data_IF_448216140499
#
_entry.id   IF_448216140499
#
_cell.length_a   1.000
_cell.length_b   1.000
_cell.length_c   1.000
_cell.angle_alpha   90.00
_cell.angle_beta   90.00
_cell.angle_gamma   90.00
#
_symmetry.space_group_name_H-M   'P 1'
#
loop_
_entity.id
_entity.type
_entity.pdbx_description
1 polymer ?
#
# COMPACT_ATOMS: atom_id res chain seq x y z
N UNK A 1 -3.25 -10.65 27.98
CA UNK A 1 -2.33 -11.98 27.58
C UNK A 1 -2.65 -12.11 26.37
N UNK A 2 -1.83 -12.57 24.91
CA UNK A 2 -0.36 -12.80 25.23
C UNK A 2 0.75 -12.29 25.04
N UNK A 3 1.92 -12.73 25.39
CA UNK A 3 2.96 -11.98 24.95
C UNK A 3 2.90 -12.94 24.07
N UNK A 4 3.47 -11.26 23.10
CA UNK A 4 4.18 -12.01 21.71
C UNK A 4 5.33 -12.07 21.85
N UNK A 5 5.56 -13.64 21.97
CA UNK A 5 6.96 -14.45 21.53
C UNK A 5 7.61 -13.75 20.41
N UNK A 6 8.24 -13.34 20.41
CA UNK A 6 9.24 -12.70 19.44
C UNK A 6 10.00 -13.91 19.12
N UNK A 7 10.24 -14.68 17.29
CA UNK A 7 10.75 -15.37 17.08
C UNK A 7 12.18 -15.18 17.59
N UNK A 8 12.81 -15.82 18.34
CA UNK A 8 14.55 -15.95 18.30
C UNK A 8 15.22 -17.10 17.72
N UNK A 9 16.45 -16.65 16.90
CA UNK A 9 17.06 -18.10 16.26
C UNK A 9 16.98 -19.44 16.77
N UNK A 10 17.02 -19.44 18.08
CA UNK A 10 17.08 -20.66 19.01
C UNK A 10 15.72 -21.57 18.98
N UNK A 11 14.41 -20.96 18.82
CA UNK A 11 13.54 -21.28 18.40
C UNK A 11 13.24 -21.49 17.15
N UNK A 12 13.78 -21.00 15.86
CA UNK A 12 13.59 -21.36 15.04
C UNK A 12 14.80 -22.80 14.20
N UNK A 13 15.69 -22.79 15.47
CA UNK A 13 16.64 -23.65 15.50
C UNK A 13 15.65 -25.17 15.63
N UNK A 14 15.27 -24.94 16.77
CA UNK A 14 14.64 -26.15 16.75
C UNK A 14 13.09 -26.74 16.02
N UNK A 15 12.56 -25.45 15.26
CA UNK A 15 11.79 -25.94 14.17
C UNK A 15 12.60 -26.98 13.25
N UNK A 16 13.77 -26.87 12.81
CA UNK A 16 14.46 -27.64 11.76
C UNK A 16 15.10 -28.87 12.93
N UNK A 17 15.04 -29.51 13.49
CA UNK A 17 15.12 -30.89 14.54
C UNK A 17 14.13 -31.10 14.73
N UNK A 18 12.90 -30.82 14.77
CA UNK A 18 11.65 -31.69 14.36
C UNK A 18 10.88 -31.46 13.80
N UNK A 19 10.99 -30.71 12.70
CA UNK A 19 10.43 -30.96 11.29
C UNK A 19 10.77 -30.58 9.79
N UNK A 20 10.34 -31.36 9.17
CA UNK A 20 10.38 -30.49 7.44
C UNK A 20 9.33 -29.31 7.87
N UNK A 21 10.00 -28.53 7.27
CA UNK A 21 9.85 -26.91 6.72
C UNK A 21 9.25 -26.93 5.50
N UNK A 22 7.94 -26.67 5.55
CA UNK A 22 7.34 -26.64 4.05
C UNK A 22 6.69 -24.73 3.58
N UNK A 23 7.22 -24.23 2.33
CA UNK A 23 6.56 -23.36 2.14
C UNK A 23 5.44 -23.48 1.18
N UNK A 24 4.04 -23.23 1.63
CA UNK A 24 2.81 -23.12 0.91
C UNK A 24 2.71 -22.09 0.65
N UNK A 25 2.88 -22.08 -0.88
CA UNK A 25 2.73 -20.97 -1.58
C UNK A 25 3.82 -20.64 -2.55
N UNK A 26 4.48 -21.19 -3.83
CA UNK A 26 5.65 -20.51 -4.39
C UNK A 26 5.38 -20.04 -5.57
N UNK A 27 5.00 -18.49 -5.02
CA UNK A 27 4.78 -17.64 -5.89
C UNK A 27 5.80 -16.53 -4.93
N UNK A 28 5.41 -15.36 -5.73
CA UNK A 28 6.60 -14.14 -5.10
C UNK A 28 6.27 -13.85 -3.96
N UNK A 29 5.78 -13.85 -3.03
CA UNK A 29 5.38 -13.54 -1.60
C UNK A 29 6.08 -14.60 -1.06
N UNK A 30 5.96 -15.96 -1.34
CA UNK A 30 6.55 -17.72 -1.05
C UNK A 30 7.91 -17.49 -1.21
N UNK A 31 8.32 -17.20 -2.47
CA UNK A 31 9.84 -17.17 -2.66
C UNK A 31 10.85 -15.73 -1.97
N UNK A 32 9.65 -14.42 -1.77
CA UNK A 32 10.78 -13.59 -1.46
C UNK A 32 10.34 -14.04 0.21
N UNK A 33 9.56 -14.23 0.79
CA UNK A 33 9.75 -14.47 2.17
C UNK A 33 10.67 -15.76 2.74
N UNK A 34 10.76 -16.36 1.86
CA UNK A 34 11.42 -17.87 2.12
C UNK A 34 12.71 -17.34 2.09
N UNK A 35 13.35 -16.46 1.11
CA UNK A 35 14.93 -16.04 1.09
C UNK A 35 15.03 -15.45 2.51
N UNK A 36 14.51 -14.97 2.97
CA UNK A 36 14.12 -13.44 4.30
C UNK A 36 14.32 -14.60 5.35
N UNK A 37 13.34 -15.61 5.53
CA UNK A 37 13.27 -16.21 6.47
C UNK A 37 14.77 -17.27 6.86
N UNK A 38 15.35 -17.77 5.48
CA UNK A 38 16.66 -18.37 5.51
C UNK A 38 17.68 -17.24 5.93
N UNK A 39 17.54 -16.22 6.08
CA UNK A 39 18.77 -15.22 5.92
C UNK A 39 19.15 -14.32 7.18
N UNK A 40 17.84 -14.20 7.77
CA UNK A 40 17.45 -13.73 9.15
C UNK A 40 17.19 -14.92 10.21
N UNK A 41 16.90 -15.72 10.04
CA UNK A 41 17.07 -17.21 11.08
C UNK A 41 17.68 -18.06 10.55
N UNK A 42 18.13 -18.45 9.85
CA UNK A 42 19.04 -19.22 9.22
C UNK A 42 17.66 -20.78 9.00
N UNK A 43 16.92 -20.62 9.05
CA UNK A 43 15.66 -21.63 8.94
C UNK A 43 15.52 -22.35 7.45
N UNK A 44 16.12 -23.69 7.47
CA UNK A 44 16.27 -24.68 6.41
C UNK A 44 14.78 -24.78 6.09
N UNK A 45 14.76 -24.79 4.61
CA UNK A 45 13.41 -25.23 3.89
C UNK A 45 14.04 -26.20 3.74
N UNK A 46 12.59 -27.36 3.37
CA UNK A 46 12.91 -28.65 2.65
C UNK A 46 12.19 -28.90 1.42
N UNK A 47 11.09 -27.67 1.44
CA UNK A 47 9.80 -27.57 -0.03
C UNK A 47 8.68 -27.06 0.26
N UNK A 48 9.15 -26.27 -0.96
CA UNK A 48 7.58 -25.97 -1.31
C UNK A 48 6.52 -26.30 -1.84
N UNK A 49 4.74 -25.85 -1.67
CA UNK A 49 3.76 -27.02 -1.77
C UNK A 49 3.08 -25.67 -2.51
N UNK A 50 2.46 -26.14 -3.84
CA UNK A 50 1.84 -24.92 -4.32
C UNK A 50 0.39 -25.88 -5.27
N UNK A 51 -0.82 -25.20 -5.45
CA UNK A 51 -1.68 -26.09 -6.73
C UNK A 51 -1.38 -26.15 -8.08
N UNK A 52 -0.75 -25.38 -8.11
CA UNK A 52 0.25 -25.33 -9.18
C UNK A 52 0.59 -26.20 -9.95
N UNK A 53 -0.04 -26.96 -10.75
CA UNK A 53 0.49 -28.31 -11.09
C UNK A 53 2.00 -27.87 -12.15
N UNK A 54 1.78 -26.74 -12.88
CA UNK A 54 3.07 -26.61 -13.47
C UNK A 54 4.12 -25.84 -12.67
N UNK A 55 4.34 -25.96 -11.54
CA UNK A 55 5.42 -25.61 -10.29
C UNK A 55 5.86 -26.73 -9.88
N UNK A 56 5.30 -27.96 -10.32
CA UNK A 56 5.77 -29.29 -9.33
C UNK A 56 6.78 -29.91 -10.55
N UNK A 57 7.73 -30.22 -9.05
CA UNK A 57 9.09 -30.66 -9.32
C UNK A 57 10.24 -29.63 -9.65
N UNK A 58 9.71 -27.96 -9.41
CA UNK A 58 10.71 -27.28 -10.13
C UNK A 58 11.18 -26.46 -9.09
N UNK A 59 12.55 -25.61 -9.04
CA UNK A 59 13.11 -25.19 -7.85
C UNK A 59 12.50 -24.25 -8.06
N UNK A 60 11.77 -23.73 -6.98
CA UNK A 60 11.36 -22.26 -6.61
C UNK A 60 12.70 -21.45 -6.17
N UNK A 61 13.37 -21.42 -5.54
CA UNK A 61 14.87 -21.32 -4.92
C UNK A 61 15.73 -21.86 -4.87
N UNK A 62 17.05 -21.53 -5.32
CA UNK A 62 18.05 -22.60 -5.61
C UNK A 62 18.35 -24.28 -4.63
N UNK A 63 18.35 -25.64 -5.17
CA UNK A 63 17.98 -26.12 -4.63
C UNK A 63 16.76 -26.57 -3.50
N UNK A 64 15.71 -26.19 -3.77
CA UNK A 64 14.52 -26.46 -3.13
C UNK A 64 13.00 -26.17 -3.92
N UNK A 65 12.73 -27.47 -4.30
CA UNK A 65 11.60 -27.89 -5.31
C UNK A 65 10.37 -27.93 -4.77
N UNK A 66 9.36 -27.26 -5.31
CA UNK A 66 8.03 -27.25 -4.86
C UNK A 66 7.09 -28.91 -5.42
N UNK A 67 6.60 -29.23 -4.91
CA UNK A 67 5.60 -30.77 -4.46
C UNK A 67 4.37 -30.60 -4.89
N UNK A 68 3.44 -31.68 -4.86
CA UNK A 68 2.14 -31.37 -4.96
C UNK A 68 1.40 -31.52 -3.36
N UNK A 69 0.00 -30.93 -3.38
CA UNK A 69 -0.59 -31.17 -2.11
C UNK A 69 -0.67 -32.94 -1.59
N UNK A 70 -0.61 -33.33 -2.68
CA UNK A 70 -0.98 -34.99 -2.53
C UNK A 70 0.26 -35.90 -1.95
N UNK A 71 1.87 -35.14 -2.47
CA UNK A 71 3.37 -35.34 -1.93
C UNK A 71 3.51 -34.78 -0.36
N UNK A 72 2.56 -33.76 -0.15
CA UNK A 72 2.76 -32.97 1.37
C UNK A 72 2.42 -34.05 1.70
N UNK A 73 1.06 -34.40 2.00
CA UNK A 73 0.19 -35.06 2.55
C UNK A 73 1.14 -36.46 3.45
N UNK A 74 1.92 -36.98 2.14
CA UNK A 74 2.82 -38.23 2.65
C UNK A 74 4.05 -38.06 3.50
N UNK A 75 4.47 -36.79 3.88
CA UNK A 75 5.70 -36.34 4.27
C UNK A 75 5.74 -36.35 6.09
N UNK A 76 6.77 -36.50 6.97
CA UNK A 76 6.51 -36.62 7.95
C UNK A 76 5.71 -35.60 9.04
N UNK A 77 5.81 -35.13 9.77
CA UNK A 77 5.40 -34.12 10.78
C UNK A 77 6.19 -32.54 10.06
N UNK A 78 4.79 -31.73 9.96
CA UNK A 78 5.70 -30.80 9.02
C UNK A 78 5.19 -29.28 9.88
N UNK A 79 5.83 -28.39 9.73
CA UNK A 79 6.28 -26.84 9.69
C UNK A 79 5.61 -26.15 8.73
N UNK A 80 4.25 -25.74 8.59
CA UNK A 80 3.61 -24.67 7.16
C UNK A 80 3.94 -23.55 7.25
N UNK A 81 4.58 -22.89 6.36
CA UNK A 81 3.80 -21.66 6.25
C UNK A 81 3.27 -21.47 5.16
N UNK A 82 2.00 -20.67 5.57
CA UNK A 82 1.17 -20.39 4.76
C UNK A 82 1.13 -19.05 3.48
N UNK A 83 1.93 -18.94 3.16
CA UNK A 83 2.25 -17.55 2.29
C UNK A 83 1.48 -17.41 0.96
N UNK A 84 0.61 -17.61 0.75
CA UNK A 84 -0.43 -17.43 -0.45
C UNK A 84 -1.23 -15.66 -0.18
N UNK A 85 -1.53 -15.68 -1.48
CA UNK A 85 -2.64 -13.92 -1.47
C UNK A 85 -3.57 -14.38 -0.59
N UNK A 86 -3.98 -12.86 -0.13
CA UNK A 86 -5.24 -12.78 1.07
C UNK A 86 -6.45 -12.93 0.18
N UNK A 87 -6.85 -13.79 -0.94
CA UNK A 87 -8.03 -14.25 -1.62
C UNK A 87 -7.87 -15.54 -1.16
N UNK A 88 -6.97 -16.56 -1.38
CA UNK A 88 -6.70 -17.63 -1.02
C UNK A 88 -6.69 -18.26 -0.01
N UNK A 89 -6.01 -17.01 1.39
CA UNK A 89 -5.90 -18.22 2.08
C UNK A 89 -6.49 -18.37 3.07
N UNK A 90 -7.83 -18.34 3.39
CA UNK A 90 -8.50 -18.55 4.03
C UNK A 90 -9.05 -19.94 3.65
N UNK A 91 -9.16 -20.01 2.05
CA UNK A 91 -9.40 -21.47 1.64
C UNK A 91 -7.97 -22.71 1.67
N UNK A 92 -7.39 -21.98 1.54
CA UNK A 92 -5.57 -22.86 2.22
C UNK A 92 -5.63 -23.11 2.97
N UNK A 93 -5.92 -22.46 4.71
CA UNK A 93 -5.91 -22.55 5.69
C UNK A 93 -7.06 -23.82 6.05
N UNK A 94 -7.64 -24.14 5.79
CA UNK A 94 -8.83 -24.59 5.92
C UNK A 94 -8.22 -26.20 5.55
N UNK A 95 -7.91 -26.03 4.27
CA UNK A 95 -7.35 -27.42 3.41
C UNK A 95 -6.01 -27.95 4.74
N UNK A 96 -5.02 -27.09 4.60
CA UNK A 96 -3.87 -27.64 5.12
C UNK A 96 -4.20 -27.70 6.83
N UNK A 97 -5.23 -27.33 7.48
CA UNK A 97 -5.83 -28.07 9.08
C UNK A 97 -6.47 -29.52 8.91
N UNK A 98 -6.52 -29.99 7.61
CA UNK A 98 -7.34 -31.69 7.17
C UNK A 98 -5.47 -32.10 6.98
N UNK A 99 -4.44 -31.91 6.98
CA UNK A 99 -3.64 -32.91 6.62
C UNK A 99 -2.84 -32.98 8.31
N UNK A 100 -3.22 -34.31 8.34
CA UNK A 100 -2.46 -35.05 10.37
C UNK A 100 -1.02 -34.58 10.79
N UNK A 101 -0.62 -34.38 9.31
CA UNK A 101 1.44 -34.60 9.22
C UNK A 101 1.36 -33.12 9.74
N UNK A 102 0.37 -32.10 9.29
CA UNK A 102 1.23 -30.45 9.54
C UNK A 102 0.33 -30.38 11.27
N UNK A 103 1.84 -29.98 11.92
CA UNK A 103 1.95 -29.43 13.25
C UNK A 103 1.48 -28.17 13.18
N UNK A 104 1.89 -27.48 12.71
CA UNK A 104 1.70 -25.73 12.96
C UNK A 104 1.98 -25.21 11.48
N UNK A 105 0.94 -24.24 11.41
CA UNK A 105 1.01 -23.64 10.45
C UNK A 105 1.06 -22.17 10.82
N UNK A 106 2.06 -21.33 9.94
CA UNK A 106 2.01 -19.98 10.47
C UNK A 106 2.18 -19.50 8.90
N UNK A 107 1.00 -17.75 9.13
CA UNK A 107 0.57 -17.17 7.91
C UNK A 107 1.75 -16.02 7.74
N UNK A 108 1.41 -15.30 6.89
CA UNK A 108 1.97 -14.14 6.40
C UNK A 108 1.96 -13.13 7.73
N UNK A 109 0.84 -13.01 8.05
CA UNK A 109 0.33 -12.03 9.08
C UNK A 109 0.74 -12.09 10.36
N UNK A 110 0.81 -13.40 10.83
CA UNK A 110 1.74 -13.97 11.82
C UNK A 110 3.26 -13.60 11.96
N UNK A 111 3.72 -13.65 10.71
CA UNK A 111 5.20 -13.43 10.24
C UNK A 111 5.48 -11.74 10.80
N UNK A 112 4.59 -10.89 10.06
CA UNK A 112 4.74 -9.40 10.15
C UNK A 112 4.59 -8.83 11.43
N UNK A 113 3.87 -9.47 11.92
CA UNK A 113 3.21 -9.60 13.86
C UNK A 113 5.15 -9.64 14.59
N UNK A 114 5.23 -9.99 14.24
CA UNK A 114 6.97 -10.64 14.83
C UNK A 114 8.12 -9.17 14.68
N UNK A 115 8.34 -9.08 15.52
CA UNK A 115 9.64 -7.82 15.51
C UNK A 115 11.07 -8.17 14.71
N UNK A 116 11.41 -9.26 15.48
CA UNK A 116 12.37 -10.07 14.75
C UNK A 116 12.59 -9.85 12.81
N UNK A 117 11.25 -10.16 12.34
CA UNK A 117 10.57 -10.21 11.23
C UNK A 117 11.03 -8.77 10.41
N UNK A 118 10.16 -7.69 11.01
CA UNK A 118 10.25 -6.52 10.82
C UNK A 118 11.69 -6.10 10.68
N UNK A 119 12.30 -6.26 11.76
CA UNK A 119 13.63 -5.97 11.62
C UNK A 119 14.29 -6.54 10.58
N UNK A 120 14.89 -7.48 10.74
CA UNK A 120 15.39 -8.66 9.83
C UNK A 120 15.53 -8.28 8.58
N UNK A 121 13.96 -7.71 8.03
CA UNK A 121 13.46 -7.59 6.19
C UNK A 121 13.71 -5.87 6.56
N UNK A 122 13.72 -5.18 7.24
CA UNK A 122 13.60 -3.84 7.24
C UNK A 122 15.45 -3.52 7.16
N UNK A 123 16.15 -4.39 7.64
CA UNK A 123 17.52 -4.32 8.03
C UNK A 123 18.30 -3.43 6.84
N UNK A 124 18.81 -2.14 7.16
CA UNK A 124 19.40 -1.78 6.34
C UNK A 124 21.05 -1.75 6.77
N UNK A 125 22.06 -2.34 6.36
CA UNK A 125 23.20 -2.22 6.17
C UNK A 125 24.13 -0.62 5.36
N UNK A 126 23.90 0.16 6.25
CA UNK A 126 24.46 1.72 6.08
C UNK A 126 25.95 1.93 5.10
N UNK A 127 26.37 0.40 4.44
CA UNK A 127 27.40 0.05 4.03
C UNK A 127 27.52 1.05 2.22
N UNK A 128 26.47 1.26 2.00
CA UNK A 128 26.62 2.07 0.72
C UNK A 128 25.70 3.90 0.57
N UNK A 129 27.07 4.06 0.85
CA UNK A 129 26.63 5.59 0.49
C UNK A 129 26.13 6.13 -1.21
N UNK A 130 25.16 6.41 -1.61
CA UNK A 130 25.12 7.00 -2.95
C UNK A 130 24.00 5.95 -3.39
N UNK A 131 22.62 6.54 -3.49
CA UNK A 131 22.50 7.97 -4.53
C UNK A 131 21.18 8.21 -3.58
N UNK A 132 21.26 9.43 -3.30
CA UNK A 132 20.20 10.59 -2.87
C UNK A 132 20.16 11.01 -4.54
N UNK A 133 18.45 10.73 -4.65
CA UNK A 133 18.77 11.24 -6.10
C UNK A 133 18.88 12.76 -6.42
N UNK A 134 20.00 13.41 -6.32
CA UNK A 134 20.10 14.62 -5.98
C UNK A 134 19.56 15.41 -7.43
N UNK A 135 19.10 15.15 -8.27
CA UNK A 135 18.09 15.53 -9.24
C UNK A 135 17.01 16.16 -9.08
N UNK A 136 16.59 15.56 -8.13
CA UNK A 136 15.42 15.97 -7.71
C UNK A 136 15.39 17.00 -6.50
N UNK A 137 16.26 17.23 -5.88
CA UNK A 137 16.50 18.20 -4.92
C UNK A 137 15.95 19.71 -5.12
N UNK A 138 15.61 20.36 -6.25
CA UNK A 138 14.92 21.82 -6.87
C UNK A 138 13.53 21.36 -7.41
N UNK A 139 12.93 20.04 -7.36
CA UNK A 139 11.50 20.13 -7.90
C UNK A 139 10.58 21.49 -7.50
N UNK A 140 10.16 22.36 -7.73
CA UNK A 140 9.48 23.40 -7.38
C UNK A 140 7.67 23.09 -7.91
N UNK A 141 7.01 23.07 -6.76
CA UNK A 141 5.80 22.83 -6.54
C UNK A 141 5.40 23.40 -8.36
N UNK A 142 4.21 22.98 -9.01
CA UNK A 142 3.80 23.69 -10.19
C UNK A 142 2.82 24.85 -9.67
N UNK A 143 2.39 26.00 -9.99
CA UNK A 143 1.49 26.82 -9.58
C UNK A 143 0.00 26.63 -10.22
N UNK A 144 0.08 26.06 -11.63
CA UNK A 144 -0.85 25.80 -12.08
C UNK A 144 -2.31 25.71 -11.26
N UNK A 145 -3.57 25.96 -11.52
CA UNK A 145 -4.77 25.62 -11.00
C UNK A 145 -5.83 25.12 -12.13
N UNK A 146 -6.84 24.84 -11.42
CA UNK A 146 -7.88 24.57 -11.87
C UNK A 146 -8.66 25.62 -11.57
N UNK A 147 -8.97 26.34 -12.89
CA UNK A 147 -10.18 27.69 -12.62
C UNK A 147 -11.73 26.89 -12.14
N UNK A 148 -12.48 27.05 -11.01
CA UNK A 148 -13.99 27.28 -10.90
C UNK A 148 -15.04 27.57 -11.86
N UNK A 149 -15.05 27.17 -12.90
CA UNK A 149 -15.74 27.86 -13.77
C UNK A 149 -17.13 27.69 -13.32
N UNK A 150 -17.65 26.64 -13.03
CA UNK A 150 -19.16 26.88 -13.05
C UNK A 150 -19.55 26.88 -11.41
N UNK A 151 -18.73 27.71 -10.60
CA UNK A 151 -19.41 28.11 -9.24
C UNK A 151 -19.40 27.26 -8.35
N UNK A 152 -19.03 26.05 -8.48
CA UNK A 152 -19.58 24.59 -7.66
C UNK A 152 -18.31 24.56 -6.43
N UNK A 153 -19.20 24.07 -5.76
CA UNK A 153 -18.30 23.78 -4.12
C UNK A 153 -17.10 22.17 -4.33
N UNK A 154 -17.03 21.61 -4.54
CA UNK A 154 -16.09 20.22 -4.95
C UNK A 154 -15.61 20.26 -6.35
N UNK A 155 -14.13 19.79 -6.56
CA UNK A 155 -13.71 19.16 -7.43
C UNK A 155 -13.81 17.48 -6.57
N UNK A 156 -14.29 17.12 -8.12
CA UNK A 156 -13.89 15.51 -8.09
C UNK A 156 -13.34 14.88 -8.89
N UNK A 157 -12.00 14.29 -8.81
CA UNK A 157 -11.00 13.67 -10.05
C UNK A 157 -10.59 12.19 -9.64
N UNK A 158 -10.45 11.87 -10.86
CA UNK A 158 -9.24 10.59 -10.60
C UNK A 158 -8.12 11.55 -11.36
N UNK A 159 -6.75 10.54 -11.16
CA UNK A 159 -5.64 10.57 -12.29
C UNK A 159 -5.31 9.39 -12.60
N UNK A 160 -5.38 9.32 -14.34
CA UNK A 160 -4.69 8.17 -14.85
C UNK A 160 -3.50 8.11 -16.12
N UNK A 161 -2.81 7.95 -15.43
CA UNK A 161 -1.41 8.16 -16.41
C UNK A 161 -1.02 6.84 -16.63
N UNK A 162 0.26 6.96 -17.73
CA UNK A 162 0.60 5.43 -18.21
C UNK A 162 -0.41 4.68 -18.51
N UNK A 163 -1.34 4.84 -18.95
CA UNK A 163 -2.55 3.94 -19.24
C UNK A 163 -2.73 2.53 -18.54
N UNK A 164 -2.43 3.15 -17.27
CA UNK A 164 -2.91 1.98 -16.23
C UNK A 164 -4.17 1.12 -15.72
N UNK A 165 -5.37 2.62 -16.03
CA UNK A 165 -6.71 2.59 -15.22
C UNK A 165 -7.50 2.44 -17.00
N UNK A 166 -8.76 1.79 -16.85
CA UNK A 166 -10.45 2.49 -17.63
C UNK A 166 -10.62 3.61 -16.93
N UNK A 167 -10.98 5.00 -17.57
CA UNK A 167 -11.86 5.69 -16.69
C UNK A 167 -13.10 5.10 -16.11
N UNK A 168 -13.92 5.08 -14.86
CA UNK A 168 -14.41 4.16 -13.82
C UNK A 168 -15.48 5.38 -13.02
N UNK A 169 -15.54 6.90 -13.58
CA UNK A 169 -16.15 7.84 -12.64
C UNK A 169 -17.65 7.73 -13.44
N UNK A 170 -18.46 7.01 -12.67
CA UNK A 170 -19.80 6.84 -13.00
C UNK A 170 -20.36 7.20 -12.28
N UNK A 171 -21.47 8.40 -11.41
CA UNK A 171 -22.14 8.15 -10.56
C UNK A 171 -23.09 9.41 -10.69
N UNK A 172 -24.49 9.51 -10.28
CA UNK A 172 -24.85 10.23 -10.12
C UNK A 172 -24.66 11.63 -9.45
N UNK A 173 -24.60 12.32 -10.63
CA UNK A 173 -24.08 13.45 -10.27
C UNK A 173 -24.26 14.51 -8.89
N UNK A 174 -23.46 14.82 -8.24
CA UNK A 174 -23.99 15.80 -7.15
C UNK A 174 -24.00 17.17 -7.80
N UNK A 175 -25.23 18.30 -7.55
CA UNK A 175 -25.58 18.79 -8.37
C UNK A 175 -23.88 19.83 -7.73
N UNK A 176 -23.85 20.15 -6.26
CA UNK A 176 -22.44 21.02 -6.20
C UNK A 176 -20.69 20.33 -6.37
N UNK A 177 -21.15 19.83 -7.48
CA UNK A 177 -19.69 19.10 -7.73
C UNK A 177 -19.35 19.31 -9.45
N UNK A 178 -18.23 19.36 -9.55
CA UNK A 178 -17.51 19.06 -10.89
C UNK A 178 -16.45 18.29 -11.01
N UNK A 179 -16.45 17.41 -12.10
CA UNK A 179 -15.59 16.09 -12.05
C UNK A 179 -14.62 16.06 -13.14
N UNK A 180 -13.67 16.11 -12.82
CA UNK A 180 -12.37 15.46 -13.77
C UNK A 180 -11.78 14.28 -13.90
N UNK A 181 -11.20 13.83 -15.18
CA UNK A 181 -10.11 13.17 -15.20
C UNK A 181 -8.64 13.67 -15.73
N UNK A 182 -7.68 13.65 -14.85
CA UNK A 182 -6.23 14.21 -15.00
C UNK A 182 -5.27 12.48 -15.78
N UNK A 183 -4.99 12.86 -17.58
CA UNK A 183 -4.59 11.94 -17.95
C UNK A 183 -3.17 12.54 -18.94
N UNK A 184 -2.71 11.52 -19.11
CA UNK A 184 -1.93 11.88 -20.24
C UNK A 184 -1.89 12.39 -21.99
N UNK A 185 -3.52 11.55 -22.35
CA UNK A 185 -4.07 11.65 -23.66
C UNK A 185 -5.35 12.40 -23.39
N UNK A 186 -5.55 13.82 -23.19
CA UNK A 186 -6.85 14.09 -23.33
C UNK A 186 -7.80 13.52 -24.21
N UNK A 187 -8.50 12.69 -23.52
CA UNK A 187 -9.64 12.24 -23.87
C UNK A 187 -10.82 13.15 -23.80
N UNK A 188 -11.76 13.22 -25.49
CA UNK A 188 -12.59 13.79 -25.22
C UNK A 188 -13.74 13.53 -24.24
N UNK A 189 -14.13 14.52 -23.72
CA UNK A 189 -15.31 15.20 -22.22
C UNK A 189 -16.28 13.47 -22.61
N UNK A 190 -16.11 12.71 -21.67
CA UNK A 190 -16.95 11.28 -21.35
C UNK A 190 -17.93 12.32 -20.62
N UNK A 191 -19.61 12.40 -20.74
CA UNK A 191 -20.54 12.01 -19.82
C UNK A 191 -20.52 13.58 -18.83
N UNK A 192 -20.24 14.85 -19.08
CA UNK A 192 -19.69 15.98 -18.25
C UNK A 192 -18.33 15.94 -17.41
N UNK A 193 -17.88 14.85 -17.63
CA UNK A 193 -16.56 14.82 -17.02
C UNK A 193 -15.47 15.31 -17.80
N UNK A 194 -14.66 16.16 -17.15
CA UNK A 194 -13.76 17.31 -17.87
C UNK A 194 -12.23 16.64 -17.69
N UNK A 195 -11.74 16.35 -19.45
CA UNK A 195 -10.84 15.73 -18.83
C UNK A 195 -9.53 16.55 -19.00
N UNK A 196 -8.62 16.69 -18.21
CA UNK A 196 -7.30 17.61 -18.07
C UNK A 196 -5.70 16.93 -18.52
N UNK A 197 -5.27 17.59 -19.27
CA UNK A 197 -3.94 16.89 -19.76
C UNK A 197 -2.86 16.99 -18.51
N UNK A 198 -2.56 15.80 -18.13
CA UNK A 198 -1.45 15.43 -16.97
C UNK A 198 -0.24 16.64 -16.83
N UNK A 199 0.08 16.60 -18.25
CA UNK A 199 1.28 17.74 -18.57
C UNK A 199 1.04 18.92 -18.49
N UNK A 200 0.31 19.39 -18.12
CA UNK A 200 -0.17 20.79 -17.66
C UNK A 200 -0.17 20.94 -16.36
N UNK A 201 -0.20 20.01 -15.61
CA UNK A 201 -0.64 20.08 -13.90
C UNK A 201 1.13 19.59 -13.78
N UNK A 202 1.32 18.31 -14.22
CA UNK A 202 2.76 17.59 -13.31
C UNK A 202 4.14 18.23 -13.99
N UNK A 203 5.01 18.63 -13.13
CA UNK A 203 5.98 19.31 -13.07
C UNK A 203 6.95 18.31 -14.69
N UNK A 204 7.76 19.01 -15.51
CA UNK A 204 7.65 18.54 -16.47
C UNK A 204 8.91 16.78 -16.53
N UNK A 205 9.85 17.34 -15.35
CA UNK A 205 11.04 16.99 -15.12
C UNK A 205 10.60 15.96 -14.51
N UNK A 206 9.32 14.99 -14.21
CA UNK A 206 8.47 13.86 -13.59
C UNK A 206 8.16 13.12 -14.65
N UNK A 207 9.07 11.89 -14.72
CA UNK A 207 9.57 11.16 -15.86
C UNK A 207 8.59 9.61 -14.90
N UNK A 208 8.57 9.46 -13.70
CA UNK A 208 8.40 8.37 -12.96
C UNK A 208 6.79 8.41 -13.21
N UNK A 209 6.24 7.26 -13.98
CA UNK A 209 4.42 7.52 -14.14
C UNK A 209 3.90 6.78 -12.40
N UNK A 210 4.73 6.21 -11.59
CA UNK A 210 3.87 6.14 -10.48
C UNK A 210 3.54 7.78 -9.70
N UNK A 211 4.63 8.21 -9.82
CA UNK A 211 4.90 9.73 -8.98
C UNK A 211 4.45 10.68 -9.85
N UNK A 212 3.98 10.78 -10.94
CA UNK A 212 3.12 11.60 -11.92
C UNK A 212 1.51 11.35 -11.23
N UNK A 213 1.50 10.00 -11.26
CA UNK A 213 -0.03 9.49 -10.38
C UNK A 213 -0.33 10.05 -9.00
N UNK A 214 0.76 10.16 -8.12
CA UNK A 214 0.64 10.19 -6.92
C UNK A 214 0.85 11.80 -6.70
N UNK A 215 1.34 12.38 -7.56
CA UNK A 215 1.75 13.92 -7.63
C UNK A 215 0.00 14.97 -7.61
N UNK A 216 -0.50 14.37 -8.72
CA UNK A 216 -2.02 14.34 -9.25
C UNK A 216 -2.67 14.55 -7.70
N UNK A 217 -2.72 13.10 -7.32
CA UNK A 217 -3.32 12.12 -6.22
C UNK A 217 -3.62 13.24 -4.68
N UNK A 218 -2.28 13.16 -4.41
CA UNK A 218 -1.22 14.10 -3.28
C UNK A 218 -1.72 15.76 -3.30
N UNK A 219 -1.60 16.65 -4.28
CA UNK A 219 -1.54 17.85 -4.19
C UNK A 219 -2.83 18.26 -4.77
N UNK A 220 -4.29 17.89 -4.79
CA UNK A 220 -5.38 17.88 -5.16
C UNK A 220 -5.83 19.57 -4.57
N UNK A 221 -5.72 19.57 -3.07
CA UNK A 221 -5.66 20.88 -2.33
C UNK A 221 -5.16 22.32 -3.09
N UNK A 222 -3.82 22.16 -3.72
CA UNK A 222 -3.29 23.32 -4.50
C UNK A 222 -3.97 23.28 -6.10
N UNK A 223 -3.97 21.66 -6.31
CA UNK A 223 -4.41 21.78 -8.18
C UNK A 223 -5.79 22.38 -8.39
N UNK A 224 -6.88 22.03 -7.05
CA UNK A 224 -8.01 22.67 -7.24
C UNK A 224 -8.13 23.44 -6.34
N UNK A 225 -7.18 24.63 -5.93
CA UNK A 225 -7.33 25.69 -4.90
C UNK A 225 -8.41 26.73 -4.95
N UNK A 226 -9.57 26.67 -6.55
CA UNK A 226 -10.46 27.65 -6.58
C UNK A 226 -12.01 27.00 -6.04
N UNK A 227 -11.38 25.70 -5.36
CA UNK A 227 -12.74 25.36 -4.98
C UNK A 227 -12.88 25.11 -3.39
N UNK A 228 -13.91 25.16 -2.93
CA UNK A 228 -13.57 25.30 -1.85
C UNK A 228 -13.53 23.16 -0.89
N UNK A 229 -13.91 22.41 -1.51
CA UNK A 229 -13.15 20.81 -1.16
C UNK A 229 -12.80 20.01 -2.82
N UNK A 230 -11.67 19.19 -2.39
CA UNK A 230 -11.53 18.39 -3.35
C UNK A 230 -11.71 16.92 -3.11
N UNK A 231 -12.07 16.07 -3.93
CA UNK A 231 -12.27 14.55 -3.55
C UNK A 231 -11.48 13.71 -5.20
N UNK A 232 -10.28 13.15 -4.54
CA UNK A 232 -9.69 12.13 -5.37
C UNK A 232 -10.17 10.51 -4.99
N UNK A 233 -10.21 10.03 -5.98
CA UNK A 233 -10.95 8.70 -6.14
C UNK A 233 -9.82 7.70 -6.98
N UNK A 234 -9.23 7.20 -6.93
CA UNK A 234 -8.62 5.96 -7.76
C UNK A 234 -9.41 5.45 -8.89
N UNK A 235 -8.86 5.17 -9.60
CA UNK A 235 -8.91 5.05 -10.97
C UNK A 235 -9.72 3.32 -10.87
N UNK A 236 -10.41 2.77 -10.07
CA UNK A 236 -10.00 1.23 -9.61
C UNK A 236 -11.51 1.37 -8.26
N UNK A 237 -12.07 2.54 -8.06
CA UNK A 237 -12.70 2.99 -7.49
C UNK A 237 -14.08 3.71 -8.16
N UNK A 238 -15.35 3.06 -7.87
CA UNK A 238 -16.72 3.80 -8.52
C UNK A 238 -17.36 4.47 -7.87
N UNK A 239 -17.60 5.68 -7.49
CA UNK A 239 -18.79 6.51 -7.32
C UNK A 239 -19.89 5.99 -7.28
N UNK A 240 -20.48 5.24 -6.22
CA UNK A 240 -22.42 4.78 -6.34
C UNK A 240 -23.30 5.99 -5.43
N UNK A 241 -22.42 6.51 -4.58
CA UNK A 241 -23.59 7.31 -3.69
C UNK A 241 -23.80 8.80 -3.87
N UNK A 242 -24.03 9.82 -2.96
CA UNK A 242 -24.16 10.99 -2.53
C UNK A 242 -22.80 11.87 -1.99
N UNK A 243 -21.40 11.84 -2.58
CA UNK A 243 -20.73 12.21 -2.27
C UNK A 243 -20.44 13.71 -1.42
N UNK A 244 -21.52 14.65 -1.83
CA UNK A 244 -21.73 15.54 -0.80
C UNK A 244 -21.63 15.42 0.64
N UNK A 245 -22.44 14.78 1.23
CA UNK A 245 -22.10 14.25 2.64
C UNK A 245 -20.90 14.70 3.06
N UNK A 246 -20.10 14.49 2.90
CA UNK A 246 -18.28 14.35 2.72
C UNK A 246 -17.45 15.77 3.02
N UNK A 247 -18.13 16.58 3.04
CA UNK A 247 -17.89 18.10 2.89
C UNK A 247 -18.99 18.96 4.00
N UNK A 248 -18.37 20.35 3.97
CA UNK A 248 -19.25 20.82 5.04
C UNK A 248 -19.16 20.84 6.55
N UNK A 249 -18.29 19.55 6.90
CA UNK A 249 -18.21 19.61 8.25
C UNK A 249 -17.27 18.72 8.78
N UNK A 250 -16.07 19.29 8.30
CA UNK A 250 -14.56 18.69 8.45
C UNK A 250 -13.82 19.55 9.50
N UNK A 251 -13.46 18.09 10.32
CA UNK A 251 -12.51 18.57 11.40
C UNK A 251 -11.27 19.54 11.45
N UNK A 252 -10.70 20.20 12.10
CA UNK A 252 -9.70 21.26 12.07
C UNK A 252 -8.93 20.88 11.08
N UNK A 253 -8.73 19.21 10.94
CA UNK A 253 -7.29 19.29 9.86
C UNK A 253 -7.98 19.29 8.19
N UNK A 254 -8.92 19.87 8.14
CA UNK A 254 -9.36 19.90 6.97
C UNK A 254 -9.35 18.80 5.79
N UNK A 255 -9.06 17.03 6.34
CA UNK A 255 -8.32 16.26 5.61
C UNK A 255 -8.98 14.58 5.88
N UNK A 256 -9.75 14.13 5.10
CA UNK A 256 -10.29 13.01 5.30
C UNK A 256 -9.59 11.76 4.29
N UNK A 257 -10.27 10.68 4.95
CA UNK A 257 -10.11 9.40 4.41
C UNK A 257 -10.44 8.00 4.72
N UNK A 258 -10.34 6.34 4.64
CA UNK A 258 -10.64 5.81 5.34
C UNK A 258 -9.84 5.14 6.23
N UNK A 259 -10.18 4.57 7.38
CA UNK A 259 -8.82 3.52 8.21
C UNK A 259 -8.85 2.69 7.45
N UNK A 260 -7.36 2.14 7.33
CA UNK A 260 -6.93 1.10 6.99
C UNK A 260 -7.48 -0.44 7.70
N UNK A 261 -8.72 -0.82 7.56
CA UNK A 261 -8.99 -1.96 8.16
C UNK A 261 -8.35 -3.19 8.09
N UNK A 262 -7.02 -3.35 7.86
CA UNK A 262 -6.11 -4.53 7.95
C UNK A 262 -4.63 -4.52 8.07
N UNK A 263 -4.44 -3.09 8.54
CA UNK A 263 -3.17 -2.96 8.67
C UNK A 263 -2.81 -1.38 9.25
N UNK A 264 -2.10 -1.41 10.11
CA UNK A 264 -1.71 -0.33 11.00
C UNK A 264 -0.76 0.34 11.17
N UNK A 265 0.22 -0.45 11.04
CA UNK A 265 1.85 -0.31 10.69
C UNK A 265 2.19 -0.04 9.71
N UNK A 266 2.93 1.28 9.41
CA UNK A 266 4.13 1.36 8.29
C UNK A 266 5.12 0.65 7.80
N UNK A 267 5.94 -0.42 9.14
CA UNK A 267 6.93 -1.11 8.44
C UNK A 267 6.66 -2.94 8.09
N UNK A 268 5.05 -2.34 9.06
CA UNK A 268 4.40 -4.11 8.44
C UNK A 268 4.00 -3.68 6.39
N UNK A 269 3.63 -2.84 6.39
CA UNK A 269 3.49 -2.63 4.93
C UNK A 269 4.73 -2.24 4.23
N UNK A 270 5.89 -1.84 4.80
CA UNK A 270 6.96 -1.28 4.28
C UNK A 270 7.81 -2.87 3.84
N UNK A 271 7.41 -3.90 4.58
CA UNK A 271 7.46 -5.25 4.42
C UNK A 271 6.96 -6.18 3.14
N UNK A 272 5.71 -5.69 3.35
CA UNK A 272 4.81 -6.28 2.12
C UNK A 272 5.44 -5.49 0.76
N UNK A 273 5.71 -4.14 0.51
CA UNK A 273 6.04 -3.52 -0.50
C UNK A 273 7.04 -4.39 -1.23
N UNK A 274 8.13 -4.54 0.11
CA UNK A 274 9.90 -5.19 -0.28
C UNK A 274 9.27 -6.98 -1.03
N UNK A 275 8.69 -7.65 -0.06
CA UNK A 275 8.30 -8.82 -0.25
C UNK A 275 7.40 -9.11 -1.55
N UNK A 276 6.74 -8.20 -2.38
CA UNK A 276 5.96 -8.24 -3.56
C UNK A 276 6.67 -7.39 -4.54
N UNK A 277 8.20 -7.26 -4.31
CA UNK A 277 8.89 -6.13 -5.41
C UNK A 277 7.90 -4.78 -5.76
N UNK A 278 7.76 -3.96 -5.13
CA UNK A 278 6.40 -2.84 -5.09
C UNK A 278 7.45 -1.99 -5.48
N UNK A 279 8.70 -1.91 -4.84
CA UNK A 279 9.16 -0.70 -5.03
C UNK A 279 10.93 -1.35 -4.61
N UNK A 280 11.73 -0.79 -5.01
CA UNK A 280 13.21 -1.00 -4.80
C UNK A 280 13.50 -1.17 -3.30
N UNK A 281 13.77 -2.32 -2.39
CA UNK A 281 14.26 -2.60 -1.30
C UNK A 281 14.85 -1.65 -0.54
N UNK A 282 16.24 -1.77 -1.22
CA UNK A 282 16.94 -0.57 -0.44
C UNK A 282 16.43 1.09 0.40
N UNK A 283 15.69 1.40 -1.37
CA UNK A 283 15.33 2.66 -1.02
C UNK A 283 13.94 2.75 0.49
N UNK A 284 13.30 1.72 0.68
CA UNK A 284 11.97 1.62 1.47
C UNK A 284 13.11 1.11 2.69
N UNK A 285 13.95 0.37 2.82
CA UNK A 285 14.48 0.01 3.51
C UNK A 285 15.17 1.64 4.61
N UNK A 286 15.69 2.13 3.43
CA UNK A 286 16.37 3.70 3.98
C UNK A 286 15.37 4.47 4.43
N UNK A 287 14.16 4.49 4.36
CA UNK A 287 13.23 5.16 4.06
C UNK A 287 12.67 4.68 5.70
N UNK A 288 12.39 3.04 6.13
CA UNK A 288 11.86 3.04 7.17
C UNK A 288 12.98 3.47 8.16
N UNK A 289 14.41 2.70 8.14
CA UNK A 289 15.45 3.56 9.10
C UNK A 289 15.31 4.65 9.47
N UNK A 290 15.10 5.44 8.37
CA UNK A 290 14.90 7.06 8.93
C UNK A 290 13.92 7.36 9.83
N UNK A 291 12.65 7.16 9.08
CA UNK A 291 11.73 6.98 10.22
C UNK A 291 11.58 6.24 11.62
N UNK A 292 12.27 5.39 12.04
CA UNK A 292 12.45 4.88 12.92
C UNK A 292 13.61 5.51 13.88
N UNK A 293 14.52 6.17 13.56
CA UNK A 293 15.74 7.16 14.04
C UNK A 293 15.08 7.81 14.49
N UNK A 294 13.61 8.62 13.80
CA UNK A 294 13.23 10.00 14.53
C UNK A 294 12.04 9.41 15.61
N UNK A 295 11.96 8.49 15.69
CA UNK A 295 10.70 7.77 16.97
C UNK A 295 9.47 7.58 16.36
N UNK A 296 9.21 7.60 15.14
CA UNK A 296 8.00 6.65 14.53
C UNK A 296 7.20 5.20 14.77
N UNK A 297 6.24 4.84 15.55
CA UNK A 297 5.76 3.82 16.31
C UNK A 297 5.44 2.97 15.63
N UNK A 298 5.92 1.62 15.74
CA UNK A 298 4.98 0.69 15.12
C UNK A 298 3.39 0.98 15.87
N UNK A 299 2.58 0.53 14.83
CA UNK A 299 1.26 0.62 15.30
C UNK A 299 0.44 1.68 15.32
N UNK A 300 1.19 3.05 14.96
CA UNK A 300 0.55 4.04 15.03
C UNK A 300 -0.91 4.44 14.30
N UNK A 301 -1.66 3.58 13.46
CA UNK A 301 -2.63 2.92 12.67
C UNK A 301 -2.32 3.89 11.35
N UNK A 302 -3.16 3.45 10.13
CA UNK A 302 -2.94 4.03 9.26
C UNK A 302 -4.34 4.05 8.38
N UNK A 303 -4.08 4.77 6.94
CA UNK A 303 -5.45 5.35 6.45
C UNK A 303 -5.19 4.54 4.94
N UNK A 304 -6.38 4.77 4.63
CA UNK A 304 -5.93 3.71 2.87
C UNK A 304 -6.34 4.91 1.73
N UNK A 305 -5.31 5.29 0.97
CA UNK A 305 -5.43 6.11 0.00
C UNK A 305 -6.23 6.43 -1.29
N UNK A 306 -7.10 5.62 -1.29
CA UNK A 306 -7.58 5.48 -2.61
C UNK A 306 -9.00 6.63 -2.56
N UNK A 307 -9.15 6.99 -1.67
CA UNK A 307 -9.83 8.17 -1.61
C UNK A 307 -10.21 9.27 -0.64
N UNK A 308 -9.99 10.60 -0.70
CA UNK A 308 -9.11 11.63 -0.38
C UNK A 308 -9.94 12.85 -0.35
N UNK A 309 -10.60 13.01 0.50
CA UNK A 309 -11.19 14.39 0.66
C UNK A 309 -10.55 15.44 1.58
N UNK A 310 -10.91 17.09 0.95
CA UNK A 310 -9.67 17.91 1.81
C UNK A 310 -10.95 19.10 1.21
N UNK A 311 -10.15 19.56 2.42
CA UNK A 311 -10.63 21.14 2.61
C UNK A 311 -9.60 22.02 1.97
N UNK A 312 -9.56 22.40 0.88
CA UNK A 312 -8.57 23.04 -0.31
C UNK A 312 -7.85 24.49 0.32
N UNK A 313 -8.30 25.24 1.08
CA UNK A 313 -7.75 26.14 1.58
C UNK A 313 -7.56 26.09 3.16
N UNK A 314 -7.68 24.95 3.63
CA UNK A 314 -7.48 24.30 4.90
C UNK A 314 -5.51 24.64 5.09
N UNK A 315 -4.89 25.51 6.01
CA UNK A 315 -3.63 25.37 6.11
C UNK A 315 -3.09 24.33 6.63
N UNK A 316 -3.86 23.39 7.49
CA UNK A 316 -2.91 22.21 8.28
C UNK A 316 -3.11 20.98 7.12
N UNK A 317 -4.27 20.94 6.14
CA UNK A 317 -4.25 20.05 4.91
C UNK A 317 -3.19 20.47 3.97
N UNK A 318 -2.95 21.70 3.38
CA UNK A 318 -2.13 22.24 2.76
C UNK A 318 -0.52 21.53 2.86
N UNK A 319 -0.42 21.54 4.43
CA UNK A 319 1.42 21.58 4.32
C UNK A 319 1.18 20.23 4.69
N UNK A 320 0.45 19.45 5.34
CA UNK A 320 -0.01 17.92 5.65
C UNK A 320 0.46 17.53 4.13
N UNK A 321 -0.09 17.68 2.46
CA UNK A 321 -0.21 17.04 1.34
C UNK A 321 1.12 17.75 0.82
N UNK A 322 2.05 19.25 1.19
CA UNK A 322 3.22 19.03 0.48
C UNK A 322 3.98 18.62 1.23
N UNK A 323 4.15 18.12 2.60
CA UNK A 323 5.24 17.21 3.28
C UNK A 323 5.17 16.01 2.61
N UNK A 324 3.68 15.27 2.42
CA UNK A 324 3.41 13.77 2.09
C UNK A 324 4.09 13.63 0.60
N UNK A 325 3.65 14.83 -0.14
CA UNK A 325 4.83 14.67 -0.98
C UNK A 325 6.33 14.58 -1.66
N UNK A 326 6.54 15.13 -0.87
CA UNK A 326 8.11 15.48 -0.63
C UNK A 326 8.51 14.12 -0.36
N UNK A 327 7.87 13.44 0.70
CA UNK A 327 8.20 11.84 1.50
C UNK A 327 7.97 10.90 0.14
N UNK A 328 6.92 10.94 -0.95
CA UNK A 328 6.98 10.59 -2.14
C UNK A 328 8.28 10.42 -3.45
N UNK A 329 8.19 11.35 -3.43
CA UNK A 329 9.09 12.20 -4.23
C UNK A 329 10.75 12.16 -3.98
N UNK A 330 10.99 12.13 -2.86
CA UNK A 330 12.22 11.43 -2.17
C UNK A 330 12.66 10.44 -1.91
N UNK A 331 11.75 9.56 -1.32
CA UNK A 331 11.87 8.09 -1.25
C UNK A 331 11.27 7.04 -2.11
N UNK A 332 10.46 6.01 -1.42
CA UNK A 332 9.76 5.29 -2.04
C UNK A 332 8.51 6.02 -2.53
N UNK A 333 8.38 5.33 -3.74
CA UNK A 333 7.24 6.34 -4.91
C UNK A 333 5.78 5.31 -3.93
N UNK A 334 6.16 4.46 -3.21
CA UNK A 334 5.09 3.93 -2.52
C UNK A 334 4.25 4.95 -1.34
N UNK A 335 3.15 5.47 -1.87
CA UNK A 335 2.27 6.77 -1.06
C UNK A 335 1.85 6.07 0.27
N UNK A 336 1.35 5.08 0.87
CA UNK A 336 0.87 4.22 1.47
C UNK A 336 2.20 3.92 2.49
N UNK A 337 3.26 4.44 2.15
CA UNK A 337 4.41 4.05 3.30
C UNK A 337 4.81 5.51 4.30
N UNK A 338 4.33 6.49 3.70
CA UNK A 338 4.53 8.27 3.96
C UNK A 338 3.46 9.00 4.84
N UNK A 339 2.14 9.12 4.50
CA UNK A 339 0.96 9.44 4.43
C UNK A 339 1.03 10.05 5.94
N UNK A 340 0.94 8.62 6.49
CA UNK A 340 0.96 8.19 8.52
C UNK A 340 2.35 8.95 8.85
N UNK A 341 3.71 8.28 8.52
CA UNK A 341 4.28 9.12 9.04
C UNK A 341 4.35 10.85 9.14
N UNK A 342 4.22 11.62 7.65
CA UNK A 342 3.31 12.83 7.96
C UNK A 342 2.65 13.37 9.08
N UNK A 343 1.51 12.57 9.11
CA UNK A 343 0.45 12.84 10.40
C UNK A 343 1.44 13.03 11.58
N UNK A 344 2.42 11.99 11.92
CA UNK A 344 2.62 11.59 13.35
C UNK A 344 3.94 13.10 13.38
N UNK A 345 4.40 13.36 12.20
CA UNK A 345 5.44 14.36 12.05
C UNK A 345 5.13 15.87 12.46
N UNK A 346 3.25 16.11 12.19
CA UNK A 346 3.25 16.97 12.24
C UNK A 346 2.21 17.12 13.46
N UNK A 347 2.30 16.02 14.51
CA UNK A 347 1.49 15.70 15.89
C UNK A 347 -0.05 15.88 16.06
N UNK A 348 -0.87 15.25 14.38
CA UNK A 348 -1.82 14.80 14.36
C UNK A 348 -1.73 13.04 14.75
N UNK A 349 -2.77 13.46 15.42
CA UNK A 349 -2.78 11.82 16.10
C UNK A 349 -3.91 11.41 15.02
N UNK A 350 -3.70 9.96 14.55
CA UNK A 350 -4.59 9.62 13.52
C UNK A 350 -5.85 9.31 14.07
N UNK A 351 -6.46 9.01 15.10
CA UNK A 351 -7.60 8.74 15.73
C UNK A 351 -8.65 9.97 15.51
N UNK A 352 -8.06 11.20 15.59
CA UNK A 352 -8.34 11.99 15.48
C UNK A 352 -8.86 13.09 14.26
N UNK A 353 -8.43 12.24 13.38
CA UNK A 353 -8.39 12.86 11.59
C UNK A 353 -9.72 12.63 11.40
N UNK A 354 -10.55 13.03 10.66
CA UNK A 354 -12.04 12.58 9.78
C UNK A 354 -12.09 11.46 9.24
N UNK A 355 -12.50 10.73 9.26
CA UNK A 355 -12.59 9.29 8.92
C UNK A 355 -14.03 9.40 7.70
N UNK A 356 -13.94 8.49 6.88
CA UNK A 356 -14.52 8.12 5.91
C UNK A 356 -15.41 6.80 6.11
N UNK A 357 -15.20 6.59 6.95
CA UNK A 357 -15.47 5.13 7.61
C UNK A 357 -13.66 4.01 7.91
N UNK A 358 -14.21 2.99 8.29
CA UNK A 358 -12.77 1.97 9.05
C UNK A 358 -12.67 1.23 8.00
N UNK A 359 -13.66 0.97 6.94
CA UNK A 359 -13.38 -0.01 5.94
C UNK A 359 -13.99 0.49 4.24
N UNK A 360 -12.90 0.92 3.18
CA UNK A 360 -13.34 1.44 2.33
C UNK A 360 -14.41 0.72 1.70
N UNK A 361 -14.06 -0.73 1.53
CA UNK A 361 -14.86 -1.87 0.81
C UNK A 361 -16.57 -2.05 1.44
N UNK A 362 -16.60 -1.36 2.68
CA UNK A 362 -17.92 -1.17 3.14
C UNK A 362 -18.80 0.16 2.86
N UNK A 363 -18.02 0.96 2.72
CA UNK A 363 -18.68 2.85 2.15
C UNK A 363 -19.86 2.22 1.18
N UNK A 364 -20.74 2.74 1.42
CA UNK A 364 -22.33 2.90 0.24
C UNK A 364 -21.79 2.96 -0.79
N UNK A 365 -21.47 4.59 -0.67
CA UNK A 365 -21.01 5.63 -1.58
C UNK A 365 -19.62 5.06 -2.59
N UNK A 366 -19.30 4.42 -2.16
CA UNK A 366 -18.17 3.78 -3.54
C UNK A 366 -17.62 2.10 -3.48
N UNK A 367 -17.88 1.70 -4.82
CA UNK A 367 -17.71 0.84 -5.19
C UNK A 367 -16.08 0.52 -6.02
N UNK A 368 -15.33 -0.42 -4.42
CA UNK A 368 -13.92 -1.01 -5.28
C UNK A 368 -14.73 -2.11 -7.04
N UNK A 369 -13.92 -1.41 -7.54
CA UNK A 369 -14.04 -2.89 -8.69
C UNK A 369 -13.08 -3.79 -8.96
N UNK A 370 -11.96 -3.98 -7.79
CA UNK A 370 -10.84 -4.97 -8.49
C UNK A 370 -9.29 -4.12 -8.27
N UNK A 371 -8.68 -4.96 -8.37
CA UNK A 371 -6.95 -4.40 -8.53
C UNK A 371 -7.15 -3.94 -10.10
N UNK A 372 -5.70 -3.11 -10.14
CA UNK A 372 -5.58 -2.34 -11.42
C UNK A 372 -5.46 -3.18 -12.02
N UNK A 373 -6.06 -3.27 -13.66
CA UNK A 373 -5.47 -4.13 -14.74
C UNK A 373 -4.17 -4.15 -14.82
#
# INVERSE_FOLDING_TARGET
MNNKHDLSQQEISKINDEYEVCIYGAGIVGENMALHLQSIFGLRIDFFCDKNADKWGKEVIPGIKCISPEALAKKGEVFCFALVGLYYRESVLRELKTYSNIKYIMTYDDLIALDSVIEGVLACDDVLQGTSNKSLEKMELSNFKIPNRHNKQIAVYTCITGGYDEIQLSADKSEIADYYVICDNKAESLNDITSIDAGEIIPKDLMDDTRRNRYCKIMGSHIFADYDYSIYVDGNVKIVGDISRYVGNMNEFGFMSHMHAYEDCIYSEAVRVIINGKDDEYIVKKQMGAYRKEGMPRHYGMLHNAILVRENCNPICRELMENWWKEVLYRSKRDQLSLTYCLWKQGIDIEKIGTLGEDMRKNKDFLWIGRHI
#
